data_IF_642208373261
#
_entry.id   IF_642208373261
#
_cell.length_a   1.000
_cell.length_b   1.000
_cell.length_c   1.000
_cell.angle_alpha   90.00
_cell.angle_beta   90.00
_cell.angle_gamma   90.00
#
_symmetry.space_group_name_H-M   'P 1'
#
loop_
_entity.id
_entity.type
_entity.pdbx_description
1 polymer ?
#
# COMPACT_ATOMS: atom_id res chain seq x y z
N UNK A 1 -19.25 -4.05 6.30
CA UNK A 1 -18.71 -2.44 6.78
C UNK A 1 -19.79 -1.55 6.51
N UNK A 2 -20.00 -1.44 5.07
CA UNK A 2 -21.37 -0.51 4.79
C UNK A 2 -22.32 0.38 5.58
N UNK A 3 -22.85 -1.09 6.41
CA UNK A 3 -23.89 -0.12 6.65
C UNK A 3 -23.38 0.28 8.15
N UNK A 4 -22.18 0.13 8.54
CA UNK A 4 -21.59 1.00 9.66
C UNK A 4 -21.26 2.11 9.43
N UNK A 5 -20.80 2.14 7.57
CA UNK A 5 -20.66 3.45 6.79
C UNK A 5 -21.73 4.59 6.92
N UNK A 6 -22.47 3.41 6.28
CA UNK A 6 -24.08 4.36 6.26
C UNK A 6 -24.76 5.03 7.42
N UNK A 7 -24.11 3.91 8.56
CA UNK A 7 -24.53 4.91 10.38
C UNK A 7 -26.29 3.71 10.39
N UNK A 8 -26.43 3.23 9.55
CA UNK A 8 -27.20 1.94 10.13
C UNK A 8 -27.04 0.73 11.14
N UNK A 9 -25.88 0.38 11.14
CA UNK A 9 -25.14 0.12 12.23
C UNK A 9 -23.65 0.35 13.31
N UNK A 10 -24.33 0.30 14.51
CA UNK A 10 -22.92 0.76 15.20
C UNK A 10 -21.71 -0.43 15.43
N UNK A 11 -20.59 0.55 15.04
CA UNK A 11 -18.93 -0.57 16.21
C UNK A 11 -18.92 -0.27 17.02
N UNK A 12 -18.87 -1.79 17.33
CA UNK A 12 -18.70 -2.23 18.92
C UNK A 12 -16.76 -2.22 19.27
N UNK A 13 -16.47 -2.66 18.85
CA UNK A 13 -14.68 -3.19 18.51
C UNK A 13 -13.60 -1.99 18.23
N UNK A 14 -12.81 -1.81 19.33
CA UNK A 14 -12.45 -0.30 19.21
C UNK A 14 -11.69 -0.43 18.17
N UNK A 15 -10.87 -1.68 17.32
CA UNK A 15 -9.85 -1.62 15.94
C UNK A 15 -11.09 -1.39 14.79
N UNK A 16 -12.74 -1.75 14.58
CA UNK A 16 -13.42 -1.16 13.95
C UNK A 16 -13.92 0.21 14.17
N UNK A 17 -13.92 0.69 15.03
CA UNK A 17 -14.13 1.91 15.54
C UNK A 17 -13.28 3.03 14.99
N UNK A 18 -11.97 2.33 15.14
CA UNK A 18 -10.68 3.38 14.29
C UNK A 18 -10.72 3.54 13.08
N UNK A 19 -10.78 2.09 12.41
CA UNK A 19 -11.08 2.15 10.83
C UNK A 19 -12.65 3.05 10.57
N UNK A 20 -13.50 2.94 11.24
CA UNK A 20 -14.67 3.41 11.20
C UNK A 20 -14.40 5.02 11.24
N UNK A 21 -13.37 5.66 11.89
CA UNK A 21 -13.26 7.36 11.77
C UNK A 21 -12.57 7.88 10.63
N UNK A 22 -11.37 6.81 10.46
CA UNK A 22 -10.55 7.40 9.15
C UNK A 22 -11.22 7.06 7.82
N UNK A 23 -12.34 6.30 7.79
CA UNK A 23 -12.82 6.02 6.08
C UNK A 23 -14.11 6.88 6.32
N UNK A 24 -14.94 7.53 7.49
CA UNK A 24 -15.38 9.11 7.64
C UNK A 24 -14.55 10.13 7.23
N UNK A 25 -13.44 10.35 7.62
CA UNK A 25 -12.38 11.40 7.07
C UNK A 25 -12.39 11.02 5.39
N UNK A 26 -11.60 10.26 4.86
CA UNK A 26 -11.15 9.96 4.00
C UNK A 26 -12.95 10.68 3.01
N UNK A 27 -13.83 9.96 3.35
CA UNK A 27 -15.39 10.31 2.34
C UNK A 27 -15.68 11.53 2.49
N UNK A 28 -15.31 12.71 3.65
CA UNK A 28 -15.41 13.86 3.32
C UNK A 28 -14.24 14.54 2.49
N UNK A 29 -13.43 14.06 1.49
CA UNK A 29 -12.26 14.59 1.05
C UNK A 29 -13.05 14.25 -0.58
N UNK A 30 -14.27 13.47 -0.53
CA UNK A 30 -14.56 13.33 -2.12
C UNK A 30 -16.35 14.04 -1.52
N UNK A 31 -16.57 14.78 -3.07
CA UNK A 31 -17.44 15.50 -3.69
C UNK A 31 -18.38 14.80 -3.47
N UNK A 32 -19.03 13.47 -4.15
CA UNK A 32 -19.68 12.27 -3.76
C UNK A 32 -18.40 11.00 -3.65
N UNK A 33 -20.13 10.00 -2.87
CA UNK A 33 -19.18 8.64 -2.56
C UNK A 33 -21.05 7.85 -2.22
N UNK A 34 -20.24 6.53 -2.65
CA UNK A 34 -21.50 5.82 -2.71
C UNK A 34 -21.35 4.51 -2.11
N UNK A 35 -21.17 3.59 -1.49
CA UNK A 35 -20.76 2.24 -0.96
C UNK A 35 -21.81 1.17 -1.45
N UNK A 36 -21.55 0.23 -1.81
CA UNK A 36 -22.70 -1.16 -2.72
C UNK A 36 -21.81 -2.23 -1.83
N UNK A 37 -22.88 -3.12 -1.22
CA UNK A 37 -22.48 -4.51 -1.21
C UNK A 37 -22.69 -5.40 -2.56
N UNK A 38 -21.03 -5.80 -2.79
CA UNK A 38 -21.48 -6.44 -3.66
C UNK A 38 -21.04 -8.39 -3.58
N UNK A 39 -22.26 -9.41 -3.80
CA UNK A 39 -21.92 -10.92 -3.57
C UNK A 39 -20.03 -11.04 -4.10
N UNK A 40 -19.38 -12.18 -3.21
CA UNK A 40 -17.88 -12.45 -2.52
C UNK A 40 -17.71 -13.22 -4.19
N UNK A 41 -18.26 -13.45 -5.08
CA UNK A 41 -17.92 -13.93 -6.67
C UNK A 41 -18.23 -13.03 -7.39
N UNK A 42 -18.21 -11.95 -7.31
CA UNK A 42 -18.04 -10.61 -7.79
C UNK A 42 -17.15 -9.82 -7.72
N UNK A 43 -16.35 -10.12 -6.52
CA UNK A 43 -14.92 -9.39 -5.69
C UNK A 43 -13.96 -10.46 -6.20
N UNK A 44 -14.23 -11.08 -7.34
CA UNK A 44 -12.74 -11.72 -7.39
C UNK A 44 -11.38 -11.34 -7.82
N UNK A 45 -11.44 -10.34 -8.23
CA UNK A 45 -10.55 -9.08 -8.65
C UNK A 45 -9.45 -9.05 -6.97
N UNK A 46 -10.16 -8.34 -6.07
CA UNK A 46 -9.85 -7.84 -4.75
C UNK A 46 -9.41 -9.58 -3.75
N UNK A 47 -10.14 -10.58 -3.91
CA UNK A 47 -9.77 -11.38 -3.36
C UNK A 47 -8.94 -12.70 -3.85
N UNK A 48 -8.18 -12.17 -5.50
CA UNK A 48 -7.00 -11.92 -5.95
C UNK A 48 -5.66 -11.97 -5.55
N UNK A 49 -5.76 -10.65 -5.00
CA UNK A 49 -5.03 -9.23 -4.33
C UNK A 49 -4.97 -10.33 -3.21
N UNK A 50 -6.46 -10.32 -1.79
CA UNK A 50 -6.08 -10.32 -0.57
C UNK A 50 -5.21 -11.70 -0.81
N UNK A 51 -5.29 -12.91 -1.39
CA UNK A 51 -4.80 -14.26 -1.66
C UNK A 51 -3.35 -14.20 -1.81
N UNK A 52 -2.68 -13.34 -2.97
CA UNK A 52 -1.69 -12.68 -2.74
C UNK A 52 -0.86 -12.02 -1.67
N UNK A 53 -1.16 -11.62 -1.33
CA UNK A 53 -0.91 -10.87 -0.15
C UNK A 53 -0.93 -11.54 0.99
N UNK A 54 -1.37 -12.43 1.46
CA UNK A 54 -1.66 -13.18 2.38
C UNK A 54 -0.46 -14.66 2.11
N UNK A 55 -0.64 -14.97 1.03
CA UNK A 55 0.53 -15.74 0.47
C UNK A 55 1.78 -15.56 0.12
N UNK A 56 2.28 -14.24 0.24
CA UNK A 56 3.29 -13.65 -0.07
C UNK A 56 4.72 -13.85 0.68
N UNK A 57 5.66 -15.20 0.02
CA UNK A 57 6.65 -15.53 0.54
C UNK A 57 7.86 -14.44 0.13
N UNK A 58 8.53 -13.55 0.79
CA UNK A 58 9.56 -12.33 0.86
C UNK A 58 10.69 -13.41 -0.01
N UNK A 59 10.92 -14.56 0.16
CA UNK A 59 11.95 -15.34 -0.72
C UNK A 59 11.53 -15.86 -1.78
N UNK A 60 10.82 -15.60 -2.57
CA UNK A 60 10.20 -15.68 -3.74
C UNK A 60 10.37 -14.98 -4.87
N UNK A 61 10.32 -13.77 -4.17
CA UNK A 61 10.16 -12.38 -5.35
C UNK A 61 11.68 -11.55 -5.24
N UNK A 62 13.01 -11.94 -5.88
CA UNK A 62 13.87 -11.67 -5.87
C UNK A 62 14.30 -10.77 -7.18
N UNK A 63 12.92 -9.67 -7.39
CA UNK A 63 13.08 -8.93 -8.32
C UNK A 63 12.29 -7.38 -8.35
N UNK A 64 11.34 -7.81 -7.45
CA UNK A 64 10.12 -6.64 -7.07
C UNK A 64 10.40 -6.19 -5.50
N UNK A 65 10.70 -4.83 -4.70
CA UNK A 65 10.52 -4.83 -3.81
C UNK A 65 9.22 -4.90 -2.75
N UNK A 66 9.36 -5.46 -2.18
CA UNK A 66 8.31 -6.10 -1.70
C UNK A 66 8.17 -5.19 0.29
N UNK A 67 7.01 -4.48 -0.01
CA UNK A 67 6.90 -3.63 1.53
C UNK A 67 5.72 -4.59 1.96
N UNK A 68 6.38 -4.66 2.97
CA UNK A 68 4.97 -5.42 4.28
C UNK A 68 4.92 -4.60 5.34
N UNK A 69 3.78 -4.21 5.76
CA UNK A 69 3.18 -3.01 6.63
C UNK A 69 2.42 -4.22 7.92
N UNK A 70 3.55 -4.30 9.22
CA UNK A 70 3.65 -4.94 9.97
C UNK A 70 2.07 -4.63 11.52
N UNK A 71 1.85 -2.99 11.20
CA UNK A 71 1.23 -2.64 12.10
C UNK A 71 -0.01 -1.98 11.09
N UNK A 72 -1.10 -2.06 11.96
CA UNK A 72 -2.43 -1.43 11.51
C UNK A 72 -2.12 0.20 10.51
N UNK A 73 -2.73 0.16 9.59
CA UNK A 73 -2.16 1.10 8.03
C UNK A 73 -3.08 2.23 8.71
N UNK A 74 -3.96 2.06 9.96
CA UNK A 74 -4.51 3.32 10.75
C UNK A 74 -3.51 4.38 11.60
N UNK A 75 -2.15 3.43 11.63
CA UNK A 75 -1.14 4.53 12.85
C UNK A 75 -0.69 5.30 11.31
N UNK A 76 -0.01 6.62 12.09
CA UNK A 76 0.71 7.69 11.40
C UNK A 76 2.15 7.04 10.85
N UNK A 77 2.25 6.08 12.14
CA UNK A 77 3.71 6.07 11.82
C UNK A 77 3.98 4.67 11.76
N UNK A 78 3.42 3.87 10.31
CA UNK A 78 3.35 2.44 10.00
C UNK A 78 4.87 1.65 10.11
N UNK A 79 5.26 0.81 10.98
CA UNK A 79 6.44 0.14 11.17
C UNK A 79 6.35 -0.53 9.21
N UNK A 80 7.31 -0.30 8.28
CA UNK A 80 7.21 -0.46 7.15
C UNK A 80 8.72 -1.43 7.06
N UNK A 81 8.46 -2.72 6.96
CA UNK A 81 9.61 -3.64 6.99
C UNK A 81 9.69 -3.46 5.32
N UNK A 82 10.96 -2.94 4.51
CA UNK A 82 11.43 -3.56 3.15
C UNK A 82 12.32 -4.63 3.43
N UNK A 83 12.20 -5.74 2.65
CA UNK A 83 12.83 -6.69 2.52
C UNK A 83 14.42 -5.98 1.72
N UNK A 84 15.34 -6.43 2.05
CA UNK A 84 16.52 -6.83 0.92
C UNK A 84 16.43 -7.82 0.61
N UNK A 85 16.53 -7.85 -0.93
CA UNK A 85 16.61 -8.84 -2.06
C UNK A 85 18.19 -9.28 -1.73
N UNK A 86 18.45 -10.06 -1.73
CA UNK A 86 20.09 -10.43 -2.42
C UNK A 86 20.64 -10.21 -3.22
N UNK A 87 21.02 -8.65 -3.20
CA UNK A 87 21.85 -8.89 -4.81
C UNK A 87 22.98 -9.83 -4.37
N UNK A 88 23.30 -10.62 -5.74
CA UNK A 88 24.31 -11.23 -6.17
C UNK A 88 25.75 -9.62 -5.95
N UNK A 89 26.84 -10.19 -4.68
CA UNK A 89 27.74 -9.53 -4.08
C UNK A 89 28.62 -8.43 -5.25
N UNK A 90 28.44 -8.77 -6.90
CA UNK A 90 29.46 -8.54 -7.59
C UNK A 90 29.36 -7.42 -8.38
N UNK A 91 28.28 -6.76 -8.33
CA UNK A 91 28.08 -5.69 -8.95
C UNK A 91 27.79 -4.05 -8.02
N UNK A 92 29.06 -3.16 -7.73
CA UNK A 92 29.09 -2.24 -7.38
C UNK A 92 27.60 -1.96 -6.74
N UNK A 93 27.67 -1.16 -5.78
CA UNK A 93 26.64 -0.50 -5.32
C UNK A 93 25.77 0.72 -5.96
N UNK A 94 26.83 1.05 -6.60
CA UNK A 94 26.40 2.41 -7.50
C UNK A 94 25.48 2.09 -9.02
N UNK A 95 24.94 1.18 -9.14
CA UNK A 95 24.19 0.47 -10.27
C UNK A 95 22.98 -0.21 -9.47
N UNK A 96 22.64 -0.51 -8.47
CA UNK A 96 21.21 -1.02 -7.69
C UNK A 96 20.35 0.41 -8.23
N UNK A 97 19.84 -0.02 -9.30
CA UNK A 97 18.38 0.81 -9.86
C UNK A 97 17.40 0.47 -8.73
N UNK A 98 17.29 -0.40 -7.87
CA UNK A 98 16.21 -0.27 -6.74
C UNK A 98 16.55 0.62 -5.85
N UNK A 99 18.01 1.29 -5.52
CA UNK A 99 17.95 2.39 -4.51
C UNK A 99 17.26 3.52 -4.49
N UNK A 100 17.08 4.24 -6.14
CA UNK A 100 15.89 5.45 -5.54
C UNK A 100 14.87 5.06 -5.24
N UNK A 101 14.56 3.85 -5.34
CA UNK A 101 12.67 3.17 -4.71
C UNK A 101 12.84 2.69 -3.50
N UNK A 102 14.26 2.59 -2.88
CA UNK A 102 14.64 2.06 -1.56
C UNK A 102 14.36 3.45 -0.47
N UNK A 103 14.73 4.44 -0.82
CA UNK A 103 15.25 5.80 -0.22
C UNK A 103 13.37 6.11 -0.40
N UNK A 104 13.00 6.48 -1.73
CA UNK A 104 11.63 6.86 -1.58
C UNK A 104 11.02 6.19 -0.96
N UNK A 105 10.98 4.36 -0.66
CA UNK A 105 9.63 4.07 0.84
C UNK A 105 10.39 4.42 1.62
N UNK A 106 11.79 4.28 1.79
CA UNK A 106 12.51 4.70 3.88
C UNK A 106 12.14 5.90 3.90
N UNK A 107 12.05 7.29 3.24
CA UNK A 107 12.87 8.19 3.78
C UNK A 107 11.71 9.58 3.50
N UNK A 108 10.74 8.78 2.41
CA UNK A 108 10.00 9.89 1.32
C UNK A 108 10.69 10.62 0.68
N UNK A 109 12.08 10.47 0.55
CA UNK A 109 13.05 11.17 -0.47
C UNK A 109 12.66 11.01 -1.88
N UNK A 110 12.19 11.97 -2.61
CA UNK A 110 11.90 12.06 -4.27
C UNK A 110 13.76 11.95 -4.73
N UNK A 111 13.35 11.07 -6.20
CA UNK A 111 14.47 11.30 -6.54
C UNK A 111 15.50 12.45 -7.19
N UNK A 112 15.96 13.27 -6.81
CA UNK A 112 16.10 15.04 -8.08
C UNK A 112 16.21 14.15 -9.28
N UNK A 113 15.45 15.07 -9.69
CA UNK A 113 14.47 14.83 -11.38
C UNK A 113 15.25 14.43 -12.32
N UNK A 114 14.94 13.78 -13.27
CA UNK A 114 15.53 13.75 -14.50
C UNK A 114 14.78 14.31 -15.35
N UNK A 115 15.48 15.66 -15.61
CA UNK A 115 14.82 16.87 -16.61
C UNK A 115 14.24 15.97 -17.70
N UNK A 116 13.12 16.34 -18.13
CA UNK A 116 12.35 15.78 -19.70
C UNK A 116 13.10 15.91 -20.30
N UNK A 117 13.44 14.89 -21.82
CA UNK A 117 13.97 15.23 -22.25
C UNK A 117 13.24 16.14 -23.45
N UNK A 118 13.54 17.26 -23.16
CA UNK A 118 12.81 18.60 -24.65
C UNK A 118 12.82 18.16 -25.56
N UNK A 119 11.73 17.58 -26.67
CA UNK A 119 11.41 17.22 -27.42
C UNK A 119 11.69 18.09 -28.56
N UNK A 120 12.59 18.39 -28.54
CA UNK A 120 12.96 19.78 -30.03
C UNK A 120 12.25 19.05 -31.88
N UNK A 121 10.79 20.13 -31.83
CA UNK A 121 10.10 19.79 -33.49
C UNK A 121 11.04 20.11 -34.08
#
# INVERSE_FOLDING_TARGET
>A
MENQINGEYAAKDAKIIAYLEVTKKLIKEFKEFKIDQVPRNFNTKEDALENLGSNINPDEFGAIPLVHVLSQAIEKESTTNVYEIQTNPTEKEERNWTKPLKDYLLDKTTPAGKEDPSYDV
#
